data_IF_916356983761
#
_entry.id   IF_916356983761
#
_cell.length_a   1.000
_cell.length_b   1.000
_cell.length_c   1.000
_cell.angle_alpha   90.00
_cell.angle_beta   90.00
_cell.angle_gamma   90.00
#
_symmetry.space_group_name_H-M   'P 1'
#
loop_
_entity.id
_entity.type
_entity.pdbx_description
1 polymer ?
#
# COMPACT_ATOMS: atom_id res chain seq x y z
N UNK A 1 31.22 -50.20 -32.31
CA UNK A 1 30.00 -49.44 -32.32
C UNK A 1 28.50 -49.71 -31.09
N UNK A 2 28.34 -50.98 -30.55
CA UNK A 2 27.37 -51.21 -29.97
C UNK A 2 27.64 -50.72 -28.41
N UNK A 3 28.72 -50.41 -27.92
CA UNK A 3 29.16 -49.74 -26.51
C UNK A 3 28.87 -48.23 -26.56
N UNK A 4 29.18 -47.75 -27.46
CA UNK A 4 28.49 -46.26 -27.51
C UNK A 4 27.46 -46.17 -28.08
N UNK A 5 26.39 -46.41 -28.18
CA UNK A 5 24.83 -46.33 -28.24
C UNK A 5 24.67 -47.26 -26.96
N UNK A 6 24.79 -47.77 -26.14
CA UNK A 6 24.24 -48.22 -24.92
C UNK A 6 24.44 -46.93 -24.37
N UNK A 7 25.90 -46.10 -23.80
CA UNK A 7 26.24 -45.45 -23.36
C UNK A 7 25.28 -43.77 -23.85
N UNK A 8 25.02 -43.60 -24.89
CA UNK A 8 24.12 -42.55 -25.47
C UNK A 8 22.93 -42.70 -24.68
N UNK A 9 22.68 -43.89 -24.84
CA UNK A 9 20.82 -44.45 -24.13
C UNK A 9 20.80 -44.46 -23.57
N UNK A 10 22.03 -44.72 -22.12
CA UNK A 10 22.24 -44.46 -20.45
C UNK A 10 22.38 -42.74 -20.19
N UNK A 11 22.71 -41.54 -21.14
CA UNK A 11 23.26 -40.63 -20.76
C UNK A 11 21.22 -39.90 -21.13
N UNK A 12 20.53 -40.47 -22.42
CA UNK A 12 19.62 -40.01 -22.14
C UNK A 12 18.41 -40.08 -21.35
N UNK A 13 18.52 -41.61 -20.99
CA UNK A 13 17.75 -42.18 -19.88
C UNK A 13 17.92 -41.15 -18.70
N UNK A 14 19.14 -40.80 -18.10
CA UNK A 14 19.70 -39.98 -16.94
C UNK A 14 19.56 -38.88 -17.33
N UNK A 15 19.13 -38.10 -18.35
CA UNK A 15 19.01 -36.74 -18.66
C UNK A 15 17.47 -36.41 -18.56
N UNK A 16 16.56 -37.40 -18.91
CA UNK A 16 15.00 -37.88 -19.16
C UNK A 16 14.54 -37.80 -17.19
N UNK A 17 15.28 -38.30 -16.58
CA UNK A 17 15.07 -38.07 -15.11
C UNK A 17 14.97 -37.07 -14.44
N UNK A 18 16.33 -36.21 -14.73
CA UNK A 18 16.71 -35.13 -14.20
C UNK A 18 15.73 -34.18 -14.07
N UNK A 19 15.35 -34.42 -16.08
CA UNK A 19 13.94 -32.95 -16.01
C UNK A 19 12.60 -33.59 -15.24
N UNK A 20 12.40 -34.55 -15.23
CA UNK A 20 10.89 -34.98 -14.56
C UNK A 20 11.04 -34.51 -12.55
N UNK A 21 12.25 -34.61 -12.49
CA UNK A 21 12.76 -34.23 -11.04
C UNK A 21 12.66 -32.56 -10.59
N UNK A 22 13.22 -31.61 -11.77
CA UNK A 22 12.68 -30.13 -11.79
C UNK A 22 11.25 -30.01 -11.87
N UNK A 23 10.63 -30.24 -10.96
CA UNK A 23 9.27 -29.71 -11.11
C UNK A 23 9.38 -28.31 -11.28
N UNK A 24 8.38 -27.79 -12.06
CA UNK A 24 8.26 -26.76 -12.82
C UNK A 24 7.74 -25.29 -12.04
N UNK A 25 8.82 -25.39 -10.63
CA UNK A 25 8.49 -23.57 -9.83
C UNK A 25 8.48 -22.91 -10.96
N UNK A 26 8.03 -22.00 -11.76
CA UNK A 26 8.13 -21.14 -12.26
C UNK A 26 8.79 -19.77 -11.48
N UNK A 27 8.38 -19.86 -10.46
CA UNK A 27 9.18 -18.40 -9.85
C UNK A 27 9.94 -18.55 -8.44
N UNK A 28 10.31 -20.73 -8.36
CA UNK A 28 11.64 -20.87 -7.78
C UNK A 28 11.02 -21.06 -6.47
N UNK A 29 11.80 -21.53 -5.55
CA UNK A 29 11.32 -22.11 -4.08
C UNK A 29 11.86 -21.02 -2.78
N UNK A 30 10.95 -21.20 -1.69
CA UNK A 30 11.06 -20.62 -0.63
C UNK A 30 11.24 -21.81 0.27
N UNK A 31 12.28 -21.97 1.01
CA UNK A 31 12.34 -22.98 2.27
C UNK A 31 11.89 -24.30 2.04
N UNK A 32 12.09 -24.41 0.58
CA UNK A 32 11.99 -26.15 -0.40
C UNK A 32 10.62 -25.67 -0.56
N UNK A 33 9.62 -24.91 -0.38
CA UNK A 33 8.39 -24.80 -1.00
C UNK A 33 8.34 -24.07 -1.87
N UNK A 34 7.78 -24.54 -3.46
CA UNK A 34 7.47 -23.93 -4.69
C UNK A 34 7.00 -22.08 -4.42
N UNK A 35 7.05 -21.06 -4.55
CA UNK A 35 6.91 -19.83 -4.32
C UNK A 35 5.86 -19.43 -5.66
N UNK A 36 4.47 -18.59 -4.93
CA UNK A 36 3.69 -17.84 -5.44
C UNK A 36 3.65 -16.27 -6.16
N UNK A 37 3.67 -16.16 -7.56
CA UNK A 37 3.32 -15.16 -7.64
C UNK A 37 2.32 -14.60 -7.17
N UNK A 38 2.01 -12.86 -6.44
CA UNK A 38 0.82 -12.47 -5.99
C UNK A 38 0.74 -11.34 -6.75
N UNK A 39 -0.41 -11.33 -7.13
CA UNK A 39 -0.98 -9.68 -7.85
C UNK A 39 -1.95 -8.80 -6.85
N UNK A 40 -1.53 -7.12 -6.51
CA UNK A 40 -2.69 -7.24 -5.95
C UNK A 40 -3.29 -5.82 -6.74
N UNK A 41 -4.27 -5.44 -7.40
CA UNK A 41 -4.71 -4.45 -8.30
C UNK A 41 -4.24 -4.57 -9.52
N UNK A 42 -3.64 -5.55 -9.94
CA UNK A 42 -2.82 -6.23 -11.04
C UNK A 42 -1.03 -5.41 -10.77
N UNK A 43 -0.76 -5.36 -9.84
CA UNK A 43 0.79 -4.81 -9.57
C UNK A 43 1.45 -6.15 -8.73
N UNK A 44 2.82 -6.58 -9.33
CA UNK A 44 3.24 -7.62 -8.48
C UNK A 44 3.65 -7.18 -6.89
N UNK A 45 3.11 -8.22 -6.26
CA UNK A 45 3.58 -7.61 -4.52
C UNK A 45 4.88 -8.24 -4.24
N UNK A 46 5.74 -7.31 -3.70
CA UNK A 46 7.34 -8.55 -3.20
C UNK A 46 7.12 -7.85 -1.92
N UNK A 47 7.15 -9.21 -1.18
CA UNK A 47 7.83 -8.76 -0.05
C UNK A 47 9.23 -9.83 0.51
N UNK A 48 9.64 -9.31 1.57
CA UNK A 48 10.54 -10.39 2.02
C UNK A 48 10.21 -12.04 2.56
N UNK A 49 9.36 -12.16 3.01
CA UNK A 49 8.57 -13.70 2.88
C UNK A 49 7.90 -13.62 1.68
N UNK A 50 8.26 -14.50 0.37
CA UNK A 50 7.17 -14.57 -0.77
C UNK A 50 5.66 -15.22 -0.62
N UNK A 51 5.09 -15.63 -0.78
CA UNK A 51 3.36 -16.26 -1.30
C UNK A 51 4.31 -18.31 -1.62
N UNK A 52 3.74 -18.90 -0.72
CA UNK A 52 4.72 -20.33 -1.54
C UNK A 52 3.29 -21.31 -1.00
N UNK A 53 3.41 -22.60 -1.75
CA UNK A 53 3.06 -23.31 -1.84
C UNK A 53 3.09 -24.73 -0.28
N UNK A 54 2.28 -24.62 0.42
CA UNK A 54 1.89 -26.26 1.67
C UNK A 54 1.29 -27.27 1.25
N UNK A 55 1.64 -28.38 0.81
CA UNK A 55 0.30 -29.39 1.16
C UNK A 55 -0.51 -28.81 0.30
N UNK A 56 -0.39 -28.44 -1.44
CA UNK A 56 -1.65 -27.85 -2.05
C UNK A 56 -2.16 -26.40 -1.77
N UNK A 57 -1.80 -25.95 -0.51
CA UNK A 57 -2.84 -24.82 0.11
C UNK A 57 -1.15 -23.57 0.18
N UNK A 58 -2.40 -22.71 -0.78
CA UNK A 58 -1.35 -21.27 -0.20
C UNK A 58 -1.37 -20.53 0.43
N UNK A 59 0.17 -20.32 0.75
CA UNK A 59 -0.03 -19.63 1.95
C UNK A 59 0.83 -17.94 1.60
N UNK A 60 0.40 -17.01 2.22
CA UNK A 60 0.61 -15.73 1.80
C UNK A 60 1.08 -14.84 3.52
N UNK A 61 2.28 -14.15 2.84
CA UNK A 61 2.59 -13.07 4.35
C UNK A 61 0.71 -12.40 4.68
N UNK A 62 0.30 -12.48 5.85
CA UNK A 62 -0.84 -12.00 6.13
C UNK A 62 -0.91 -10.44 6.24
N UNK A 63 0.70 -9.69 6.97
CA UNK A 63 0.69 -8.54 7.62
C UNK A 63 1.06 -7.60 5.59
N UNK A 64 2.03 -8.40 5.09
CA UNK A 64 2.41 -7.85 3.98
C UNK A 64 0.83 -7.24 2.96
N UNK A 65 -0.31 -8.20 2.73
CA UNK A 65 -1.34 -7.89 1.96
C UNK A 65 -1.89 -6.86 2.62
N UNK A 66 -2.42 -7.35 4.15
CA UNK A 66 -3.30 -6.10 4.75
C UNK A 66 -2.87 -5.08 4.63
N UNK A 67 -1.34 -4.58 4.93
CA UNK A 67 -1.02 -3.23 5.19
C UNK A 67 -1.21 -3.04 3.40
N UNK A 68 -0.56 -3.52 2.93
CA UNK A 68 -0.81 -3.07 1.62
C UNK A 68 -2.32 -3.02 0.85
N UNK A 69 -3.18 -3.35 1.54
CA UNK A 69 -4.48 -2.73 1.26
C UNK A 69 -4.97 -1.48 2.52
N UNK A 70 -4.20 -1.05 3.28
CA UNK A 70 -4.54 -0.28 4.31
C UNK A 70 -5.17 -0.82 5.52
N UNK A 71 -5.10 -1.90 5.44
CA UNK A 71 -5.21 -2.34 7.47
C UNK A 71 -3.91 -2.56 7.93
N UNK A 72 -4.18 -2.65 9.51
CA UNK A 72 -2.89 -2.30 10.45
C UNK A 72 -3.70 -3.69 11.30
N UNK A 73 -2.10 -4.29 11.40
CA UNK A 73 -2.16 -5.65 11.58
C UNK A 73 -1.68 -5.91 13.39
N UNK A 74 -1.78 -6.29 14.10
CA UNK A 74 -1.47 -6.59 15.40
C UNK A 74 -0.98 -8.15 15.67
N UNK A 75 -0.11 -8.60 16.29
CA UNK A 75 0.30 -9.68 16.89
C UNK A 75 0.30 -9.92 18.36
N UNK A 76 -0.62 -10.44 19.01
CA UNK A 76 -0.40 -10.23 20.34
C UNK A 76 0.26 -12.14 20.57
N UNK A 77 1.57 -11.92 21.23
CA UNK A 77 2.30 -13.26 21.32
C UNK A 77 1.53 -13.80 22.44
N UNK A 78 1.06 -13.59 23.74
CA UNK A 78 0.48 -14.15 24.47
C UNK A 78 -0.38 -15.21 24.55
N UNK A 79 -1.34 -14.22 23.33
CA UNK A 79 -2.38 -15.34 22.83
C UNK A 79 -2.06 -15.84 21.74
N UNK A 80 -1.37 -16.12 20.56
CA UNK A 80 -1.38 -16.38 19.68
C UNK A 80 -2.34 -15.40 18.91
N UNK A 81 -2.68 -14.55 19.25
CA UNK A 81 -3.67 -13.72 18.23
C UNK A 81 -3.44 -12.70 17.57
N UNK A 82 -3.86 -12.84 15.79
CA UNK A 82 -3.79 -11.62 15.04
C UNK A 82 -5.32 -10.72 15.33
N UNK A 83 -4.72 -9.73 15.53
CA UNK A 83 -6.07 -8.57 15.17
C UNK A 83 -5.80 -7.75 14.12
N UNK A 84 -6.60 -7.76 13.09
CA UNK A 84 -6.86 -6.46 11.91
C UNK A 84 -7.59 -5.93 12.24
N UNK A 85 -7.32 -4.61 11.64
CA UNK A 85 -8.22 -3.52 12.03
C UNK A 85 -7.90 -2.38 10.35
N UNK A 86 -8.94 -2.33 9.86
CA UNK A 86 -8.70 -1.64 8.22
C UNK A 86 -10.05 -0.04 8.84
N UNK A 87 -9.06 0.77 9.02
CA UNK A 87 -9.91 2.07 8.89
C UNK A 87 -10.74 2.20 7.69
N UNK A 88 -12.01 2.83 7.58
CA UNK A 88 -12.64 3.40 6.36
C UNK A 88 -12.00 4.67 5.85
N UNK A 89 -11.57 5.02 4.99
CA UNK A 89 -11.13 6.75 4.62
C UNK A 89 -11.60 7.08 3.52
N UNK A 90 -12.10 8.58 3.82
CA UNK A 90 -12.96 9.17 3.13
C UNK A 90 -12.37 10.58 2.41
N UNK A 91 -12.08 10.58 1.40
CA UNK A 91 -11.30 11.97 1.09
C UNK A 91 -11.75 12.77 -0.43
N UNK A 92 -11.89 13.78 0.64
CA UNK A 92 -12.49 15.16 -0.37
C UNK A 92 -11.61 16.13 -0.88
N UNK A 93 -11.03 16.51 -1.94
CA UNK A 93 -10.21 17.85 -2.34
C UNK A 93 -10.67 18.90 -2.79
N UNK A 94 -10.90 19.97 -2.13
CA UNK A 94 -11.34 21.50 -2.17
C UNK A 94 -10.19 22.12 -2.71
N UNK A 95 -10.33 22.81 -3.61
CA UNK A 95 -9.64 24.20 -3.90
C UNK A 95 -10.14 25.60 -3.44
N UNK A 96 -8.81 26.32 -3.13
CA UNK A 96 -9.44 27.45 -2.44
C UNK A 96 -10.43 27.86 -1.51
N UNK A 97 -9.95 26.83 -0.24
CA UNK A 97 -11.18 26.71 1.07
C UNK A 97 -11.15 28.46 1.33
N UNK A 98 -12.35 28.81 1.59
CA UNK A 98 -12.89 29.83 2.68
C UNK A 98 -12.95 29.40 3.67
N UNK A 99 -12.19 30.02 5.12
CA UNK A 99 -12.64 30.52 6.09
C UNK A 99 -13.55 31.18 6.50
N UNK A 100 -14.73 30.77 6.71
CA UNK A 100 -15.91 31.63 7.42
C UNK A 100 -15.89 31.21 8.85
N UNK A 101 -15.90 32.27 9.58
CA UNK A 101 -15.87 32.22 10.99
C UNK A 101 -15.34 31.23 11.86
N UNK A 102 -13.86 31.14 11.37
CA UNK A 102 -12.98 29.64 11.65
C UNK A 102 -13.27 28.68 11.42
N UNK A 103 -14.69 27.85 10.69
CA UNK A 103 -15.52 27.26 10.19
C UNK A 103 -14.61 27.08 8.64
N UNK A 104 -14.07 25.89 8.27
CA UNK A 104 -13.71 25.45 6.86
C UNK A 104 -15.22 25.34 6.05
N UNK A 105 -15.51 25.93 5.36
CA UNK A 105 -16.69 25.95 4.28
C UNK A 105 -16.05 25.44 2.64
N UNK A 106 -16.80 23.80 2.21
CA UNK A 106 -16.00 23.22 0.97
C UNK A 106 -16.77 24.37 -0.17
N UNK A 107 -15.54 24.73 -0.99
CA UNK A 107 -16.18 25.63 -2.52
C UNK A 107 -15.06 24.32 -3.43
N UNK A 108 -15.90 24.32 -4.48
CA UNK A 108 -14.98 24.10 -5.84
C UNK A 108 -14.53 22.37 -5.64
N UNK A 109 -15.22 21.44 -5.01
CA UNK A 109 -14.62 19.81 -5.35
C UNK A 109 -13.76 19.75 -6.56
N UNK A 110 -13.09 19.42 -6.52
CA UNK A 110 -12.03 18.72 -7.91
C UNK A 110 -11.44 17.19 -7.82
N UNK A 111 -11.26 17.07 -8.79
CA UNK A 111 -10.40 15.77 -9.00
C UNK A 111 -9.26 15.63 -10.35
N UNK A 112 -9.25 16.88 -10.71
CA UNK A 112 -8.91 16.96 -12.45
C UNK A 112 -7.83 18.40 -11.88
N UNK A 113 -6.82 18.58 -12.92
CA UNK A 113 -6.11 19.93 -12.73
C UNK A 113 -5.79 20.48 -14.30
N UNK A 114 -6.31 21.21 -14.70
CA UNK A 114 -6.02 21.52 -16.06
C UNK A 114 -4.65 22.19 -16.41
N UNK A 115 -4.09 21.95 -17.51
CA UNK A 115 -2.67 21.94 -17.68
C UNK A 115 -2.21 24.18 -17.85
N UNK A 116 -3.52 24.71 -17.50
CA UNK A 116 -3.33 26.15 -17.73
C UNK A 116 -3.00 26.68 -15.60
N UNK A 117 -3.32 25.46 -14.95
CA UNK A 117 -3.31 26.14 -13.53
C UNK A 117 -2.76 25.03 -12.94
N UNK A 118 -1.75 25.09 -12.76
CA UNK A 118 0.14 23.80 -12.45
C UNK A 118 0.27 23.95 -11.69
N UNK A 119 0.29 25.59 -11.39
CA UNK A 119 1.15 26.56 -10.62
C UNK A 119 1.17 26.96 -9.62
N UNK A 120 1.66 27.56 -7.93
CA UNK A 120 0.94 27.72 -7.37
C UNK A 120 -0.21 27.75 -6.77
N UNK A 121 -1.01 26.68 -7.12
CA UNK A 121 -2.18 25.78 -6.47
C UNK A 121 -2.20 25.69 -4.96
N UNK A 122 -3.02 26.43 -4.35
CA UNK A 122 -3.80 25.65 -2.68
C UNK A 122 -4.62 25.19 -2.86
N UNK A 123 -4.83 23.95 -2.10
CA UNK A 123 -5.97 23.52 -2.11
C UNK A 123 -6.09 22.44 -0.36
N UNK A 124 -7.21 22.02 -0.07
CA UNK A 124 -7.43 21.35 1.35
C UNK A 124 -7.73 20.24 1.02
N UNK A 125 -7.46 18.89 1.51
CA UNK A 125 -7.83 17.65 1.60
C UNK A 125 -8.53 17.67 3.02
N UNK A 126 -9.91 17.20 2.88
CA UNK A 126 -10.91 16.64 4.04
C UNK A 126 -10.89 15.89 3.68
N UNK A 127 -10.60 15.17 5.53
CA UNK A 127 -10.51 13.07 5.22
C UNK A 127 -11.17 13.38 6.65
N UNK A 128 -12.00 11.90 6.12
CA UNK A 128 -13.13 11.51 7.30
C UNK A 128 -12.36 9.85 7.42
N UNK A 129 -12.40 9.40 8.60
CA UNK A 129 -11.49 8.60 8.84
C UNK A 129 -12.52 7.62 10.12
N UNK A 130 -13.17 6.72 9.99
CA UNK A 130 -13.77 5.64 10.71
C UNK A 130 -12.99 4.19 11.36
N UNK A 131 -13.23 3.33 12.15
CA UNK A 131 -13.01 2.82 12.64
C UNK A 131 -11.18 2.25 12.82
N UNK A 132 -11.12 3.39 13.56
CA UNK A 132 -9.78 3.76 14.33
C UNK A 132 -9.41 2.70 15.24
N UNK A 133 -8.12 2.26 15.16
CA UNK A 133 -8.09 1.40 16.43
C UNK A 133 -8.32 1.97 17.61
N UNK A 134 -8.43 1.67 18.90
CA UNK A 134 -8.18 2.03 20.35
C UNK A 134 -7.10 2.38 21.07
N UNK A 135 -6.33 2.87 20.55
CA UNK A 135 -4.72 3.71 20.97
C UNK A 135 -4.63 5.56 20.49
N UNK A 136 -3.26 5.92 21.06
CA UNK A 136 -2.86 6.83 20.17
C UNK A 136 -2.41 6.80 18.77
N UNK A 137 -3.07 7.37 18.12
CA UNK A 137 -2.25 7.26 16.54
C UNK A 137 -1.73 8.63 16.39
N UNK A 138 -0.76 8.50 15.26
CA UNK A 138 -0.31 9.55 14.57
C UNK A 138 -0.10 9.97 13.38
N UNK A 139 -1.03 10.71 12.83
CA UNK A 139 -1.92 11.19 11.27
C UNK A 139 -1.16 11.55 10.74
N UNK A 140 -0.89 11.40 9.44
CA UNK A 140 -0.73 12.89 8.04
C UNK A 140 -1.07 12.49 6.70
N UNK A 141 -1.39 13.63 6.29
CA UNK A 141 -1.65 13.23 4.21
C UNK A 141 -0.34 14.00 3.70
N UNK A 142 -0.06 13.32 3.28
CA UNK A 142 0.90 13.38 2.16
C UNK A 142 0.81 13.67 0.25
N UNK A 143 1.40 14.39 0.01
CA UNK A 143 1.24 14.37 -1.85
C UNK A 143 2.10 13.74 -2.21
N UNK A 144 2.27 13.19 -3.30
CA UNK A 144 3.53 12.60 -4.24
C UNK A 144 3.08 12.32 -5.56
N UNK A 145 4.26 12.71 -6.06
CA UNK A 145 3.55 13.28 -8.15
C UNK A 145 3.44 11.31 -8.65
N UNK A 146 3.55 11.16 -9.79
CA UNK A 146 3.04 10.18 -10.69
C UNK A 146 4.29 9.03 -10.54
N UNK A 147 5.53 9.36 -10.03
CA UNK A 147 6.53 8.40 -9.89
C UNK A 147 6.90 7.88 -8.48
N UNK A 148 5.60 8.34 -7.73
CA UNK A 148 5.48 7.97 -5.99
C UNK A 148 6.42 8.56 -4.94
N UNK A 149 6.97 10.54 -5.83
CA UNK A 149 7.80 10.82 -5.34
C UNK A 149 7.09 11.67 -4.30
N UNK A 150 7.51 11.88 -3.10
CA UNK A 150 7.23 13.04 -2.16
C UNK A 150 7.28 14.27 -2.64
N UNK A 151 5.55 15.12 -3.04
CA UNK A 151 6.00 16.46 -3.09
C UNK A 151 5.50 17.37 -2.31
N UNK A 152 4.73 16.76 -1.10
CA UNK A 152 4.66 18.13 0.03
C UNK A 152 4.16 16.81 1.22
N UNK A 153 4.24 16.95 2.35
CA UNK A 153 3.66 16.67 3.21
C UNK A 153 2.93 17.44 4.38
N UNK A 154 1.58 17.41 4.94
CA UNK A 154 1.08 17.86 5.89
C UNK A 154 1.90 17.86 7.35
N UNK A 155 1.10 18.52 8.33
CA UNK A 155 1.48 18.30 9.85
C UNK A 155 1.14 17.25 10.09
N UNK A 156 2.00 16.52 11.16
CA UNK A 156 1.63 15.47 11.87
C UNK A 156 1.09 15.52 12.73
N UNK A 157 -0.32 15.25 12.73
CA UNK A 157 -1.00 15.29 14.20
C UNK A 157 -1.25 13.91 14.84
N UNK A 158 -1.43 14.20 16.46
CA UNK A 158 -1.58 12.91 17.31
C UNK A 158 -3.42 12.98 17.61
N UNK A 159 -3.79 11.90 17.65
CA UNK A 159 -5.08 11.63 17.95
C UNK A 159 -4.92 10.30 19.03
N UNK A 160 -5.77 10.87 19.93
CA UNK A 160 -6.14 9.50 21.05
C UNK A 160 -7.66 8.93 20.58
N UNK A 161 -7.49 7.76 20.04
CA UNK A 161 -8.32 7.24 19.78
C UNK A 161 -9.36 6.19 20.92
N UNK A 162 -8.79 6.42 22.07
CA UNK A 162 -9.42 5.41 23.02
C UNK A 162 -10.73 5.59 23.61
N UNK A 163 -11.62 6.69 23.11
CA UNK A 163 -12.72 7.13 23.08
C UNK A 163 -13.69 7.53 22.26
N UNK A 164 -12.85 8.12 20.95
CA UNK A 164 -13.55 8.32 19.63
C UNK A 164 -13.09 7.56 18.36
N UNK A 165 -13.63 6.39 17.85
CA UNK A 165 -12.36 5.68 16.87
C UNK A 165 -13.16 6.35 15.68
N UNK A 166 -13.67 7.43 15.28
CA UNK A 166 -13.57 7.98 13.98
C UNK A 166 -12.95 9.74 14.10
N UNK A 167 -12.40 10.65 13.01
CA UNK A 167 -11.97 11.32 13.10
C UNK A 167 -12.33 12.20 11.51
N UNK A 168 -12.54 13.53 11.84
CA UNK A 168 -12.35 14.34 10.89
C UNK A 168 -11.04 15.51 11.16
N UNK A 169 -10.55 15.32 10.31
CA UNK A 169 -8.91 16.23 9.61
C UNK A 169 -9.31 17.02 8.52
N UNK A 170 -8.16 18.05 8.16
CA UNK A 170 -8.75 18.98 7.34
C UNK A 170 -7.08 19.72 6.96
N UNK A 171 -6.16 19.34 6.36
CA UNK A 171 -4.87 19.60 6.12
C UNK A 171 -4.72 20.18 4.46
N UNK A 172 -4.17 21.36 4.97
CA UNK A 172 -3.79 22.59 3.53
C UNK A 172 -2.87 22.18 3.02
N UNK A 173 -2.40 22.43 1.82
CA UNK A 173 -1.48 22.13 0.93
C UNK A 173 -1.33 23.48 0.11
N UNK A 174 -0.38 24.64 -0.10
CA UNK A 174 -0.45 25.58 -0.55
C UNK A 174 1.09 25.60 -1.11
N UNK A 175 1.05 26.95 -2.03
CA UNK A 175 1.74 26.82 -3.27
C UNK A 175 2.67 25.48 -3.81
N UNK A 176 1.28 24.81 -4.25
CA UNK A 176 2.16 23.67 -5.10
C UNK A 176 1.95 23.36 -6.92
N UNK A 177 3.48 23.52 -7.13
CA UNK A 177 3.34 22.92 -8.43
C UNK A 177 3.34 21.51 -8.76
N UNK A 178 2.40 21.27 -10.02
CA UNK A 178 2.19 20.02 -10.50
C UNK A 178 3.23 19.61 -12.20
N UNK A 179 4.65 19.59 -11.66
CA UNK A 179 5.43 19.70 -13.01
C UNK A 179 5.23 18.29 -13.51
N UNK A 180 4.26 17.14 -13.35
CA UNK A 180 4.54 16.01 -14.29
C UNK A 180 2.71 16.26 -14.47
N UNK A 181 2.93 15.59 -15.81
CA UNK A 181 1.55 15.02 -16.40
C UNK A 181 1.71 13.30 -15.51
N UNK A 182 0.10 13.05 -15.38
CA UNK A 182 -0.25 12.10 -14.77
C UNK A 182 -1.15 11.86 -13.11
N UNK A 183 -1.23 10.52 -12.62
CA UNK A 183 -1.83 10.70 -11.11
C UNK A 183 -1.12 10.89 -10.28
N UNK A 184 -1.03 12.23 -9.60
CA UNK A 184 -0.64 12.74 -8.34
C UNK A 184 -1.59 11.86 -7.30
N UNK A 185 -0.95 11.03 -6.10
CA UNK A 185 -1.57 10.50 -5.06
C UNK A 185 -1.47 11.17 -3.89
N UNK A 186 -2.83 11.66 -3.35
CA UNK A 186 -2.66 12.53 -1.92
C UNK A 186 -3.05 10.96 -1.10
N UNK A 187 -2.00 10.76 -0.55
CA UNK A 187 -2.14 9.48 0.56
C UNK A 187 -1.95 9.96 2.32
N UNK A 188 -3.38 9.40 2.61
CA UNK A 188 -3.46 9.34 4.27
C UNK A 188 -2.84 8.00 4.97
N UNK A 189 -1.67 8.87 5.49
CA UNK A 189 -0.48 7.80 6.67
C UNK A 189 -1.28 7.97 7.98
N UNK A 190 -0.81 6.58 8.57
CA UNK A 190 -1.14 6.60 10.34
C UNK A 190 -0.13 5.55 10.99
N UNK A 191 0.00 6.40 12.28
CA UNK A 191 1.40 5.37 12.63
C UNK A 191 0.92 4.78 13.92
N UNK A 192 0.74 3.61 14.41
CA UNK A 192 0.23 2.67 15.66
C UNK A 192 1.07 2.45 16.38
N UNK A 193 0.93 1.45 17.42
CA UNK A 193 1.97 1.15 18.36
C UNK A 193 2.70 -0.51 17.56
N UNK A 194 1.37 -0.67 16.37
CA UNK A 194 1.35 -2.17 15.69
C UNK A 194 2.47 -1.89 14.50
N UNK A 195 2.80 -0.42 14.18
CA UNK A 195 3.58 -0.18 13.18
C UNK A 195 4.97 0.21 13.47
N UNK A 196 4.95 -0.29 14.83
CA UNK A 196 6.75 0.19 15.34
C UNK A 196 7.71 1.33 15.11
N UNK A 197 6.35 2.27 14.82
CA UNK A 197 7.44 3.77 14.38
C UNK A 197 7.16 4.32 12.95
N UNK A 198 6.84 3.61 11.81
CA UNK A 198 6.54 3.51 10.55
C UNK A 198 5.01 3.96 10.20
N UNK A 199 4.88 5.24 9.31
CA UNK A 199 3.88 5.33 8.92
C UNK A 199 3.03 4.15 7.99
N UNK A 200 1.88 3.90 7.92
CA UNK A 200 1.38 2.97 7.20
C UNK A 200 0.29 3.69 6.24
N UNK A 201 0.28 3.78 5.06
CA UNK A 201 -0.93 4.33 4.43
C UNK A 201 -2.46 3.27 4.42
N UNK A 202 -3.18 4.19 5.00
CA UNK A 202 -4.35 3.62 5.23
C UNK A 202 -5.56 3.74 3.85
N UNK A 203 -5.07 5.05 3.37
CA UNK A 203 -5.94 5.79 2.17
C UNK A 203 -5.62 6.51 1.53
N UNK A 204 -5.84 6.25 -0.19
CA UNK A 204 -5.30 7.07 -0.85
C UNK A 204 -6.67 7.87 -2.26
N UNK A 205 -6.66 9.04 -2.14
CA UNK A 205 -6.92 9.63 -3.72
C UNK A 205 -6.04 10.59 -4.78
N UNK A 206 -6.44 9.69 -6.15
CA UNK A 206 -5.72 10.38 -7.24
C UNK A 206 -6.26 12.07 -7.15
N UNK A 207 -5.41 12.35 -7.96
CA UNK A 207 -5.33 14.21 -8.75
C UNK A 207 -4.68 13.61 -10.06
N UNK A 208 -5.71 13.71 -11.17
CA UNK A 208 -5.08 13.78 -12.29
C UNK A 208 -5.10 15.13 -12.80
N UNK A 209 -3.20 15.32 -13.05
CA UNK A 209 -3.16 16.25 -13.81
C UNK A 209 -3.06 15.90 -15.63
N UNK A 210 -3.28 16.69 -16.33
CA UNK A 210 -3.26 16.81 -17.64
C UNK A 210 -2.62 17.72 -18.68
#
# INVERSE_FOLDING_TARGET
MKKRVVIILTMILLFSAVTVYAGNAIYGYFNGYEKVKVLLNGEQMVSKIPGFIIENTTVLPLKTIAESMGAIVYWDEGKSLVKMIKPNVNMQLTANPVLDNGNYVIYSPFGKIPTNRRSGFNFSVYSEVDNLPNEKLQIKVVLKDPDGKLVEEGETKTFDATNEDSLQYVTPFKNIDFIKTGNYRVEFLLKSEATRGEFLKIGEKLILVK
#
